data_IF_171941077005
#
_entry.id   IF_171941077005
#
_cell.length_a   1.000
_cell.length_b   1.000
_cell.length_c   1.000
_cell.angle_alpha   90.00
_cell.angle_beta   90.00
_cell.angle_gamma   90.00
#
_symmetry.space_group_name_H-M   'P 1'
#
loop_
_entity.id
_entity.type
_entity.pdbx_description
1 polymer ?
#
# COMPACT_ATOMS: atom_id res chain seq x y z
N UNK A 1 -47.59 -32.02 50.45
CA UNK A 1 -47.17 -32.25 48.72
C UNK A 1 -46.87 -31.32 48.44
N UNK A 2 -45.90 -30.13 48.04
CA UNK A 2 -45.59 -29.31 47.19
C UNK A 2 -45.42 -29.45 46.07
N UNK A 3 -46.22 -28.90 45.44
CA UNK A 3 -46.03 -28.68 43.77
C UNK A 3 -44.71 -28.22 43.68
N UNK A 4 -43.99 -27.99 42.21
CA UNK A 4 -42.74 -27.32 41.96
C UNK A 4 -43.40 -25.94 41.01
N UNK A 5 -43.46 -25.13 41.33
CA UNK A 5 -43.20 -23.48 40.83
C UNK A 5 -42.22 -23.40 39.79
N UNK A 6 -42.57 -23.77 38.36
CA UNK A 6 -42.21 -23.65 37.50
C UNK A 6 -41.92 -21.99 37.38
N UNK A 7 -40.42 -21.29 37.60
CA UNK A 7 -39.67 -19.88 37.56
C UNK A 7 -39.92 -20.44 36.03
N UNK A 8 -40.37 -19.81 34.68
CA UNK A 8 -39.85 -20.03 33.51
C UNK A 8 -39.27 -18.84 33.38
N UNK A 9 -37.91 -18.40 33.25
CA UNK A 9 -36.94 -17.86 33.03
C UNK A 9 -36.66 -17.45 31.75
N UNK A 10 -37.81 -16.00 31.21
CA UNK A 10 -37.80 -15.38 30.31
C UNK A 10 -35.90 -14.52 29.90
N UNK A 11 -35.49 -15.68 29.65
CA UNK A 11 -34.19 -14.54 29.08
C UNK A 11 -34.52 -14.45 28.01
N UNK A 12 -34.73 -12.91 28.34
CA UNK A 12 -34.49 -11.90 27.64
C UNK A 12 -33.23 -11.46 26.34
N UNK A 13 -33.65 -12.28 25.49
CA UNK A 13 -32.49 -12.11 23.92
C UNK A 13 -32.61 -11.44 23.94
N UNK A 14 -31.36 -10.25 24.12
CA UNK A 14 -31.31 -9.23 23.67
C UNK A 14 -31.24 -8.73 22.18
N UNK A 15 -32.17 -8.56 21.54
CA UNK A 15 -32.21 -8.64 20.17
C UNK A 15 -31.75 -7.30 19.60
N UNK A 16 -30.38 -7.64 19.14
CA UNK A 16 -29.35 -6.86 18.56
C UNK A 16 -29.33 -7.34 17.51
N UNK A 17 -29.29 -6.09 16.52
CA UNK A 17 -29.55 -5.49 15.15
C UNK A 17 -27.94 -5.06 14.87
N UNK A 18 -27.02 -5.72 13.94
CA UNK A 18 -26.24 -5.46 13.13
C UNK A 18 -26.55 -5.02 12.05
N UNK A 19 -25.95 -3.31 11.71
CA UNK A 19 -26.47 -2.80 10.39
C UNK A 19 -25.25 -2.14 9.66
N UNK A 20 -24.97 -2.49 8.47
CA UNK A 20 -24.23 -1.80 8.20
C UNK A 20 -25.05 -0.94 7.06
N UNK A 21 -24.57 0.52 7.22
CA UNK A 21 -24.77 1.86 6.18
C UNK A 21 -23.82 2.20 5.17
N UNK A 22 -23.76 2.45 4.17
CA UNK A 22 -22.78 2.96 3.36
C UNK A 22 -23.33 3.89 2.52
N UNK A 23 -23.04 5.33 2.13
CA UNK A 23 -23.42 6.43 2.25
C UNK A 23 -22.47 6.69 1.24
N UNK A 24 -23.08 7.71 0.29
CA UNK A 24 -21.88 7.97 -0.92
C UNK A 24 -22.73 9.60 -1.46
N UNK A 25 -21.76 10.43 -1.88
CA UNK A 25 -22.18 11.70 -2.46
C UNK A 25 -21.12 12.58 -2.29
N UNK A 26 -21.76 13.74 -2.59
CA UNK A 26 -20.23 14.84 -3.01
C UNK A 26 -19.83 15.12 -1.75
N UNK A 27 -18.59 15.33 -1.43
CA UNK A 27 -17.54 15.73 0.29
C UNK A 27 -18.52 16.89 0.59
N UNK A 28 -18.66 16.81 1.70
CA UNK A 28 -19.12 18.22 2.77
C UNK A 28 -18.37 18.40 3.72
N UNK A 29 -18.18 19.31 4.23
CA UNK A 29 -17.73 19.23 5.67
C UNK A 29 -18.68 19.25 6.58
N UNK A 30 -18.67 18.38 7.75
CA UNK A 30 -19.47 18.17 8.91
C UNK A 30 -20.67 16.72 8.54
N UNK A 31 -20.63 16.31 7.26
CA UNK A 31 -21.28 14.77 6.79
C UNK A 31 -21.28 13.75 7.90
N UNK A 32 -20.09 13.32 8.37
CA UNK A 32 -19.71 12.39 8.88
C UNK A 32 -20.14 12.78 10.48
N UNK A 33 -19.76 13.97 11.05
CA UNK A 33 -20.67 14.64 12.59
C UNK A 33 -21.70 14.45 12.29
N UNK A 34 -22.66 14.86 11.41
CA UNK A 34 -24.10 14.96 11.66
C UNK A 34 -24.68 13.46 11.38
N UNK A 35 -23.99 13.15 10.35
CA UNK A 35 -24.58 11.18 11.11
C UNK A 35 -23.99 10.28 11.76
N UNK A 36 -23.02 10.65 12.14
CA UNK A 36 -22.07 9.81 13.58
C UNK A 36 -23.49 10.23 15.49
N UNK A 37 -23.62 11.80 14.82
CA UNK A 37 -24.71 12.59 16.21
C UNK A 37 -26.09 11.62 16.09
N UNK A 38 -26.73 11.46 14.87
CA UNK A 38 -27.59 10.68 15.23
C UNK A 38 -27.49 8.72 15.38
N UNK A 39 -25.82 8.72 15.46
CA UNK A 39 -25.70 6.99 16.15
C UNK A 39 -25.99 7.44 17.57
N UNK A 40 -25.22 8.22 17.74
CA UNK A 40 -24.69 8.59 19.82
C UNK A 40 -26.03 8.99 20.47
N UNK A 41 -27.05 9.47 19.88
CA UNK A 41 -28.18 9.84 20.63
C UNK A 41 -29.28 8.47 20.70
N UNK A 42 -28.97 7.41 20.18
CA UNK A 42 -29.24 6.33 20.42
C UNK A 42 -28.40 5.37 21.25
N UNK A 43 -27.28 5.77 21.86
CA UNK A 43 -25.91 4.74 22.12
C UNK A 43 -26.07 3.72 21.45
N UNK A 44 -25.67 3.59 20.08
CA UNK A 44 -25.47 2.69 19.18
C UNK A 44 -24.12 2.40 19.28
N UNK A 45 -23.47 1.23 18.66
CA UNK A 45 -21.84 0.78 19.03
C UNK A 45 -21.56 0.40 17.76
N UNK A 46 -20.16 1.67 17.73
CA UNK A 46 -19.93 1.26 16.18
C UNK A 46 -18.67 0.05 15.94
N UNK A 47 -18.96 -0.56 15.19
CA UNK A 47 -17.75 -1.65 15.04
C UNK A 47 -16.98 -1.92 13.97
N UNK A 48 -17.50 -0.80 12.95
CA UNK A 48 -16.39 -0.88 11.93
C UNK A 48 -16.97 0.91 11.94
N UNK A 49 -15.57 1.04 11.36
CA UNK A 49 -16.26 2.93 9.83
C UNK A 49 -15.03 2.69 8.72
N UNK A 50 -15.42 3.38 7.77
CA UNK A 50 -14.27 3.06 6.94
C UNK A 50 -14.79 4.21 5.61
N UNK A 51 -13.86 5.65 5.69
CA UNK A 51 -14.37 6.29 4.18
C UNK A 51 -13.82 6.66 3.13
N UNK A 52 -13.45 6.68 2.20
CA UNK A 52 -12.93 7.09 0.81
C UNK A 52 -13.45 8.12 0.40
N UNK A 53 -12.81 8.78 -0.28
CA UNK A 53 -12.43 10.31 -0.94
C UNK A 53 -12.19 10.25 -2.41
N UNK A 54 -12.60 10.15 -3.78
CA UNK A 54 -11.91 10.18 -4.66
C UNK A 54 -12.96 11.34 -5.73
N UNK A 55 -11.80 12.81 -5.90
CA UNK A 55 -12.41 13.58 -6.38
C UNK A 55 -13.01 14.29 -5.86
N UNK A 56 -14.34 14.62 -5.60
CA UNK A 56 -15.00 14.93 -4.73
C UNK A 56 -16.25 14.31 -4.55
N UNK A 57 -16.24 12.93 -4.71
CA UNK A 57 -17.61 11.53 -4.13
C UNK A 57 -16.80 11.11 -3.02
N UNK A 58 -17.45 11.04 -1.90
CA UNK A 58 -17.61 10.47 -0.90
C UNK A 58 -17.95 8.74 -0.46
N UNK A 59 -17.56 8.37 -0.10
CA UNK A 59 -18.11 7.15 0.20
C UNK A 59 -17.92 6.57 1.71
N UNK A 60 -18.79 6.51 2.88
CA UNK A 60 -18.20 6.19 3.86
C UNK A 60 -19.44 5.12 4.29
N UNK A 61 -18.85 4.16 4.47
CA UNK A 61 -19.62 2.88 5.47
C UNK A 61 -18.92 2.96 7.01
N UNK A 62 -20.14 2.89 7.69
CA UNK A 62 -20.53 2.59 9.22
C UNK A 62 -20.75 1.33 9.65
N UNK A 63 -20.46 0.34 9.96
CA UNK A 63 -20.92 -0.58 11.10
C UNK A 63 -21.02 -0.75 12.35
N UNK A 64 -22.12 -1.01 12.62
CA UNK A 64 -22.79 -0.98 14.21
C UNK A 64 -23.93 -1.76 14.56
N UNK A 65 -23.85 -1.77 16.03
CA UNK A 65 -24.60 -2.67 16.54
C UNK A 65 -25.95 -1.43 17.44
N UNK A 66 -26.31 -2.30 17.84
CA UNK A 66 -28.13 -1.15 18.28
C UNK A 66 -28.92 -2.85 18.68
N UNK A 67 -29.89 -2.14 19.09
CA UNK A 67 -31.36 -3.17 19.64
C UNK A 67 -32.44 -2.75 19.16
N UNK A 68 -33.25 -4.08 18.36
CA UNK A 68 -34.45 -3.73 18.14
C UNK A 68 -35.37 -2.99 17.85
N UNK A 69 -35.49 -2.14 18.94
CA UNK A 69 -36.41 -0.99 19.47
C UNK A 69 -35.90 -0.09 18.93
N UNK A 70 -34.39 0.24 18.95
CA UNK A 70 -34.13 1.63 18.52
C UNK A 70 -33.59 1.86 16.71
N UNK A 71 -33.16 0.88 16.02
CA UNK A 71 -33.01 0.53 14.90
C UNK A 71 -33.87 1.08 13.88
N UNK A 72 -35.14 0.90 14.25
CA UNK A 72 -36.04 2.05 13.25
C UNK A 72 -36.18 3.24 12.97
N UNK A 73 -36.22 3.58 14.11
CA UNK A 73 -35.92 5.07 14.81
C UNK A 73 -34.54 5.53 13.88
N UNK A 74 -33.53 4.99 14.65
CA UNK A 74 -32.17 5.17 13.75
C UNK A 74 -31.86 5.17 12.22
N UNK A 75 -32.76 4.27 11.64
CA UNK A 75 -32.43 4.59 9.91
C UNK A 75 -33.61 5.51 9.43
N UNK A 76 -34.71 5.27 10.32
CA UNK A 76 -35.24 6.28 9.71
C UNK A 76 -34.69 8.12 9.41
N UNK A 77 -34.39 8.42 10.78
CA UNK A 77 -33.38 9.86 10.96
C UNK A 77 -32.25 9.65 10.42
N UNK A 78 -31.26 8.39 10.24
CA UNK A 78 -30.28 8.65 8.88
C UNK A 78 -30.66 8.98 7.67
N UNK A 79 -32.03 8.60 7.51
CA UNK A 79 -32.67 8.79 6.01
C UNK A 79 -33.04 9.58 5.75
N UNK A 80 -33.44 10.44 6.75
CA UNK A 80 -33.88 12.12 6.16
C UNK A 80 -32.77 13.11 6.41
N UNK A 81 -31.61 12.44 7.10
CA UNK A 81 -30.13 13.07 6.97
C UNK A 81 -29.70 13.47 5.77
N UNK A 82 -29.63 12.03 5.29
CA UNK A 82 -28.90 11.82 4.19
C UNK A 82 -30.16 12.41 3.44
N UNK A 83 -31.00 12.65 3.15
CA UNK A 83 -31.88 13.43 2.34
C UNK A 83 -31.31 15.35 1.89
N UNK A 84 -31.40 15.60 3.31
CA UNK A 84 -31.41 16.86 3.62
C UNK A 84 -29.38 17.50 3.12
N UNK A 85 -28.93 16.40 3.32
CA UNK A 85 -27.15 16.28 2.70
C UNK A 85 -27.46 16.20 1.26
N UNK A 86 -28.43 15.81 0.69
CA UNK A 86 -28.67 15.48 -0.59
C UNK A 86 -27.67 14.24 -1.07
N UNK A 87 -27.35 13.26 -0.43
CA UNK A 87 -26.26 12.06 -0.26
C UNK A 87 -27.23 10.80 -0.20
N UNK A 88 -27.01 9.94 -0.90
CA UNK A 88 -27.51 8.54 -0.97
C UNK A 88 -27.22 7.80 0.16
N UNK A 89 -28.05 7.01 1.16
CA UNK A 89 -27.74 5.66 2.00
C UNK A 89 -28.02 4.57 1.53
N UNK A 90 -27.30 3.72 1.78
CA UNK A 90 -27.95 2.34 1.72
C UNK A 90 -27.86 1.59 3.50
N UNK A 91 -28.72 0.71 3.90
CA UNK A 91 -28.97 -0.01 4.80
C UNK A 91 -28.80 -1.50 4.40
N UNK A 92 -27.80 -2.03 5.37
CA UNK A 92 -27.85 -3.58 5.14
C UNK A 92 -27.38 -4.50 6.59
N UNK A 93 -28.18 -5.18 6.65
CA UNK A 93 -28.71 -5.85 7.91
C UNK A 93 -27.66 -6.90 7.90
N UNK A 94 -27.04 -6.98 8.80
CA UNK A 94 -26.27 -8.27 9.10
C UNK A 94 -26.26 -9.61 10.26
N UNK A 95 -26.12 -10.58 9.41
CA UNK A 95 -26.47 -11.86 10.86
C UNK A 95 -25.21 -11.44 11.26
N UNK A 96 -25.76 -12.24 13.22
CA UNK A 96 -24.53 -11.95 14.14
C UNK A 96 -23.55 -12.84 13.83
N UNK A 97 -23.38 -14.56 13.05
CA UNK A 97 -22.68 -15.50 12.69
C UNK A 97 -21.89 -14.66 11.35
N UNK A 98 -22.83 -13.91 10.56
CA UNK A 98 -21.85 -13.46 9.18
C UNK A 98 -20.72 -12.42 9.99
N UNK A 99 -21.06 -11.56 11.17
CA UNK A 99 -20.33 -10.62 12.01
C UNK A 99 -19.25 -11.38 12.54
N UNK A 100 -19.83 -12.08 12.84
CA UNK A 100 -18.61 -13.59 13.79
C UNK A 100 -17.92 -14.46 12.81
N UNK A 101 -17.85 -14.56 11.59
CA UNK A 101 -16.94 -15.32 10.19
C UNK A 101 -16.26 -14.31 9.90
N UNK A 102 -16.64 -12.90 9.88
CA UNK A 102 -15.76 -12.28 9.07
C UNK A 102 -14.83 -11.73 10.08
N UNK A 103 -15.20 -11.32 11.70
CA UNK A 103 -14.11 -10.81 12.62
C UNK A 103 -12.93 -12.15 12.66
N UNK A 104 -13.28 -13.47 12.73
CA UNK A 104 -12.58 -14.36 12.84
C UNK A 104 -11.93 -14.50 12.22
N UNK A 105 -12.20 -14.30 10.23
CA UNK A 105 -10.74 -13.87 9.37
C UNK A 105 -9.82 -12.77 9.63
N UNK A 106 -10.38 -11.64 10.50
CA UNK A 106 -9.52 -10.61 10.56
C UNK A 106 -7.85 -10.78 10.99
N UNK A 107 -7.46 -11.97 11.58
CA UNK A 107 -6.44 -12.41 11.96
C UNK A 107 -5.44 -12.79 10.93
N UNK A 108 -5.21 -12.67 9.32
CA UNK A 108 -4.76 -12.96 8.80
C UNK A 108 -3.39 -12.07 8.29
N UNK A 109 -1.93 -12.63 7.78
CA UNK A 109 -1.35 -11.67 7.69
C UNK A 109 -1.78 -10.49 6.94
N UNK A 110 -1.18 -9.62 6.69
CA UNK A 110 -1.03 -8.48 5.75
C UNK A 110 0.08 -8.01 5.33
N UNK A 111 0.14 -7.86 3.91
CA UNK A 111 0.95 -7.16 3.46
C UNK A 111 0.14 -5.90 2.53
N UNK A 112 1.74 -5.42 2.16
CA UNK A 112 1.71 -4.03 1.60
C UNK A 112 2.22 -3.98 0.15
N UNK A 113 2.05 -3.71 -1.20
CA UNK A 113 2.60 -3.44 -2.13
C UNK A 113 2.57 -2.17 -2.65
N UNK A 114 3.67 -1.51 -3.28
CA UNK A 114 3.49 -0.21 -3.32
C UNK A 114 4.11 -0.53 -4.98
N UNK A 115 3.54 0.32 -5.56
CA UNK A 115 3.53 0.83 -7.15
C UNK A 115 3.92 1.99 -7.57
N UNK A 116 5.18 1.91 -8.02
CA UNK A 116 5.55 2.72 -8.78
C UNK A 116 6.26 3.15 -9.88
N UNK A 117 5.72 4.66 -10.61
CA UNK A 117 6.26 4.28 -12.35
C UNK A 117 6.01 5.98 -12.43
N UNK A 118 6.07 6.23 -13.92
CA UNK A 118 6.01 7.45 -13.79
C UNK A 118 5.05 7.94 -14.16
N UNK A 119 3.63 6.51 -15.15
CA UNK A 119 2.19 6.95 -15.23
C UNK A 119 2.05 5.11 -15.07
N UNK A 120 0.74 5.32 -14.02
CA UNK A 120 0.13 4.10 -13.48
C UNK A 120 -1.38 3.67 -14.30
N UNK A 121 -1.38 2.66 -15.02
CA UNK A 121 -2.40 2.65 -16.07
C UNK A 121 -3.40 1.94 -15.38
N UNK A 122 -4.39 1.69 -16.40
CA UNK A 122 -5.50 0.31 -16.04
C UNK A 122 -4.84 -0.67 -16.09
N UNK A 123 -3.76 -0.72 -17.03
CA UNK A 123 -3.55 -2.09 -17.41
C UNK A 123 -2.55 -2.67 -16.34
N UNK A 124 -1.25 -1.67 -15.62
CA UNK A 124 -0.80 -2.35 -14.55
C UNK A 124 -1.29 -2.21 -13.34
N UNK A 125 -2.68 -1.87 -12.93
CA UNK A 125 -3.60 -1.90 -12.51
C UNK A 125 -4.02 -3.89 -12.68
N UNK A 126 -4.54 -4.07 -13.60
CA UNK A 126 -5.12 -5.28 -13.74
C UNK A 126 -4.12 -6.26 -13.44
N UNK A 127 -2.57 -6.28 -13.90
CA UNK A 127 -1.91 -6.93 -13.81
C UNK A 127 -1.06 -7.48 -12.51
N UNK A 128 -0.97 -6.63 -11.59
CA UNK A 128 -0.84 -6.50 -10.03
C UNK A 128 -2.24 -7.06 -9.64
N UNK A 129 -2.95 -6.76 -9.78
CA UNK A 129 -4.83 -7.08 -9.04
C UNK A 129 -4.32 -8.95 -9.52
N UNK A 130 -4.38 -9.04 -10.65
CA UNK A 130 -4.15 -10.98 -11.10
C UNK A 130 -3.34 -11.36 -10.57
N UNK A 131 -2.37 -10.97 -9.98
CA UNK A 131 -1.10 -11.40 -9.76
C UNK A 131 -1.62 -12.07 -7.96
N UNK A 132 -2.39 -10.85 -7.49
CA UNK A 132 -2.78 -10.92 -6.07
C UNK A 132 -3.82 -12.22 -6.06
N UNK A 133 -4.65 -12.33 -6.66
CA UNK A 133 -6.01 -12.63 -6.88
C UNK A 133 -5.75 -14.37 -7.15
N UNK A 134 -4.68 -14.71 -8.09
CA UNK A 134 -4.05 -15.98 -8.13
C UNK A 134 -3.42 -16.37 -7.56
N UNK A 135 -2.73 -15.92 -6.05
CA UNK A 135 -2.17 -16.16 -5.42
C UNK A 135 -2.86 -16.27 -3.84
N UNK A 136 -4.70 -15.96 -4.00
CA UNK A 136 -5.74 -15.58 -2.98
C UNK A 136 -5.89 -15.20 -1.86
N UNK A 137 -5.07 -13.87 -2.31
CA UNK A 137 -5.24 -12.90 -1.49
C UNK A 137 -6.33 -11.77 -1.45
N UNK A 138 -7.01 -11.21 -0.62
CA UNK A 138 -7.79 -10.18 -0.65
C UNK A 138 -7.16 -8.51 -0.73
N UNK A 139 -7.67 -7.83 -1.23
CA UNK A 139 -7.24 -6.60 -1.48
C UNK A 139 -8.68 -5.62 -0.70
N UNK A 140 -7.88 -5.41 0.59
CA UNK A 140 -8.69 -4.59 1.85
C UNK A 140 -8.73 -2.80 1.19
N UNK A 141 -7.66 -2.19 0.85
CA UNK A 141 -7.46 -1.02 0.38
C UNK A 141 -6.65 -0.81 -0.59
N UNK A 142 -6.77 0.19 -1.69
CA UNK A 142 -5.92 1.62 -2.60
C UNK A 142 -5.66 2.31 -2.45
N UNK A 143 -4.44 2.94 -2.24
CA UNK A 143 -4.35 4.54 -1.83
C UNK A 143 -3.21 4.95 -2.96
N UNK A 144 -3.76 5.95 -3.46
CA UNK A 144 -2.60 6.93 -4.21
C UNK A 144 -1.89 7.82 -3.21
N UNK A 145 -0.46 7.69 -2.84
CA UNK A 145 0.50 7.90 -2.17
C UNK A 145 0.85 9.72 -2.61
N UNK A 146 0.78 9.73 -4.24
CA UNK A 146 1.29 10.88 -4.97
C UNK A 146 0.24 11.92 -4.90
N UNK A 147 0.59 12.98 -5.33
CA UNK A 147 -0.41 14.60 -5.64
C UNK A 147 -1.18 14.04 -6.84
N UNK A 148 -1.92 14.34 -7.18
CA UNK A 148 -2.75 14.56 -8.65
C UNK A 148 -1.90 15.58 -9.63
N UNK A 149 -2.10 15.04 -10.88
CA UNK A 149 -1.55 15.57 -11.58
C UNK A 149 -2.64 16.50 -12.41
N UNK A 150 -2.27 18.02 -13.09
CA UNK A 150 -3.20 18.43 -13.75
C UNK A 150 -2.92 17.95 -15.43
N UNK A 151 -4.11 18.17 -15.78
CA UNK A 151 -3.82 17.70 -17.32
C UNK A 151 -3.41 18.83 -18.41
N UNK A 152 -2.64 19.69 -17.67
CA UNK A 152 -1.79 20.58 -18.48
C UNK A 152 -0.66 20.42 -18.04
N UNK A 153 0.03 19.42 -17.49
CA UNK A 153 1.31 18.99 -17.29
C UNK A 153 2.08 17.79 -18.09
N UNK A 154 2.87 18.13 -18.45
CA UNK A 154 3.71 16.66 -19.33
C UNK A 154 3.35 15.37 -18.41
N UNK A 155 3.32 14.74 -18.60
CA UNK A 155 2.99 13.25 -18.07
C UNK A 155 4.51 12.35 -17.85
N UNK A 156 5.30 13.21 -18.73
CA UNK A 156 6.80 12.89 -18.51
C UNK A 156 7.42 12.80 -17.06
N UNK A 157 6.58 14.37 -16.60
CA UNK A 157 7.49 14.55 -15.17
C UNK A 157 6.79 13.57 -14.24
N UNK A 158 5.35 13.17 -14.42
CA UNK A 158 4.37 12.42 -13.63
C UNK A 158 5.14 11.38 -12.85
N UNK A 159 4.95 11.18 -11.48
CA UNK A 159 5.59 10.19 -10.63
C UNK A 159 4.23 9.63 -10.04
N UNK A 160 3.93 8.43 -9.77
CA UNK A 160 2.78 8.12 -9.11
C UNK A 160 3.51 6.94 -8.91
N UNK A 161 2.97 6.89 -7.35
CA UNK A 161 2.86 5.33 -6.13
C UNK A 161 1.60 5.22 -5.78
N UNK A 162 1.55 4.35 -5.72
CA UNK A 162 -0.25 3.77 -5.19
C UNK A 162 0.18 2.66 -4.12
N UNK A 163 -0.29 2.42 -3.28
CA UNK A 163 -0.09 1.37 -2.39
C UNK A 163 -1.32 0.29 -1.96
N UNK A 164 -1.47 -0.95 -2.46
CA UNK A 164 -2.56 -1.77 -1.93
C UNK A 164 -2.39 -2.24 -0.70
N UNK A 165 -2.95 -2.66 0.55
CA UNK A 165 -3.42 -3.34 1.43
C UNK A 165 -3.75 -4.65 1.36
N UNK A 166 -3.23 -5.36 1.15
CA UNK A 166 -3.69 -6.92 0.73
C UNK A 166 -3.62 -7.83 2.11
N UNK A 167 -4.83 -8.69 1.90
CA UNK A 167 -4.43 -9.99 3.46
C UNK A 167 -4.74 -11.25 2.81
N UNK A 168 -4.18 -11.94 3.60
CA UNK A 168 -3.80 -13.61 3.01
C UNK A 168 -3.23 -14.70 3.68
N UNK A 169 -2.56 -15.50 3.90
CA UNK A 169 -1.97 -16.36 4.09
C UNK A 169 -1.11 -16.72 2.52
N UNK A 170 -0.07 -16.21 2.99
CA UNK A 170 1.39 -17.18 1.86
C UNK A 170 2.08 -17.99 2.43
N UNK A 171 2.86 -18.93 1.84
CA UNK A 171 4.18 -20.33 2.22
C UNK A 171 5.30 -18.80 1.76
N UNK A 172 6.49 -19.38 1.51
CA UNK A 172 6.85 -18.71 1.09
C UNK A 172 7.76 -19.20 0.16
N UNK A 173 7.04 -20.39 -0.49
CA UNK A 173 7.37 -20.62 -2.01
C UNK A 173 6.42 -19.47 -2.63
N UNK A 174 5.14 -19.18 -2.38
CA UNK A 174 4.29 -18.55 -3.26
C UNK A 174 4.71 -17.34 -3.48
N UNK A 175 5.12 -16.54 -1.74
CA UNK A 175 5.60 -15.40 -1.84
C UNK A 175 7.18 -15.32 -3.11
N UNK A 176 7.97 -16.28 -3.08
CA UNK A 176 8.52 -16.09 -3.88
C UNK A 176 7.87 -15.70 -5.43
N UNK A 177 7.55 -17.09 -5.78
CA UNK A 177 6.59 -16.92 -7.17
C UNK A 177 5.70 -15.57 -7.64
N UNK A 178 5.03 -15.15 -6.19
CA UNK A 178 4.55 -13.86 -6.20
C UNK A 178 5.37 -12.67 -6.65
N UNK A 179 6.57 -12.66 -5.57
CA UNK A 179 8.19 -11.57 -6.25
C UNK A 179 8.30 -12.23 -7.54
N UNK A 180 8.67 -12.98 -8.14
CA UNK A 180 9.11 -13.34 -9.66
C UNK A 180 7.54 -12.65 -10.63
N UNK A 181 6.40 -12.89 -10.42
CA UNK A 181 5.23 -11.97 -11.12
C UNK A 181 5.86 -10.71 -11.15
N UNK A 182 5.66 -9.97 -9.67
CA UNK A 182 6.07 -9.13 -9.53
C UNK A 182 7.19 -8.00 -10.23
N UNK A 183 8.75 -9.12 -10.74
CA UNK A 183 9.35 -8.47 -11.13
C UNK A 183 9.27 -8.07 -12.35
N UNK A 184 8.90 -8.96 -13.27
CA UNK A 184 8.40 -9.02 -14.92
C UNK A 184 7.45 -8.03 -14.93
N UNK A 185 7.19 -7.10 -14.24
CA UNK A 185 5.96 -6.09 -14.32
C UNK A 185 7.25 -4.92 -14.78
N UNK A 186 8.04 -4.71 -14.15
CA UNK A 186 9.28 -3.66 -14.53
C UNK A 186 9.68 -3.32 -16.28
N UNK A 187 9.55 -4.65 -17.31
CA UNK A 187 9.81 -4.71 -18.71
C UNK A 187 8.47 -3.11 -19.12
N UNK A 188 7.09 -3.22 -18.49
CA UNK A 188 6.10 -2.62 -18.52
C UNK A 188 6.14 -1.11 -18.01
N UNK A 189 7.43 -0.69 -17.39
CA UNK A 189 7.83 0.76 -16.60
C UNK A 189 6.66 0.51 -15.14
N UNK A 190 6.20 -0.83 -14.64
CA UNK A 190 5.99 -0.27 -13.31
C UNK A 190 6.99 -1.15 -12.51
N UNK A 191 7.51 -0.63 -11.53
CA UNK A 191 8.34 -0.88 -10.28
C UNK A 191 7.59 -1.76 -8.79
N UNK A 192 7.18 -2.61 -8.78
CA UNK A 192 6.44 -3.29 -7.57
C UNK A 192 7.57 -3.80 -6.17
N UNK A 193 7.05 -2.98 -5.00
CA UNK A 193 7.14 -3.41 -3.82
C UNK A 193 6.76 -4.23 -2.85
N UNK A 194 7.06 -5.56 -2.55
CA UNK A 194 6.18 -6.24 -1.92
C UNK A 194 6.16 -6.90 -0.12
N UNK A 195 5.82 -5.91 0.40
CA UNK A 195 6.43 -5.88 2.11
C UNK A 195 5.81 -7.01 2.79
N UNK A 196 5.75 -7.65 3.75
CA UNK A 196 5.01 -7.47 5.25
C UNK A 196 4.62 -6.69 6.22
N UNK A 197 2.98 -6.37 6.25
CA UNK A 197 2.88 -5.24 7.25
C UNK A 197 2.58 -5.82 8.74
N UNK A 198 3.91 -6.06 9.44
CA UNK A 198 4.06 -6.06 10.07
C UNK A 198 4.49 -5.13 11.70
N UNK A 199 4.74 -5.12 12.74
CA UNK A 199 5.09 -4.75 14.17
C UNK A 199 6.76 -3.60 12.89
N UNK A 200 7.52 -4.84 12.23
CA UNK A 200 9.08 -4.27 11.99
C UNK A 200 9.06 -2.99 11.14
N UNK A 201 8.05 -2.74 10.31
CA UNK A 201 7.63 -1.95 8.60
C UNK A 201 7.53 -0.93 9.45
N UNK A 202 7.15 -0.31 10.39
CA UNK A 202 7.08 1.34 10.84
C UNK A 202 8.15 1.56 11.88
N UNK A 203 8.86 0.40 12.46
CA UNK A 203 9.53 0.87 13.64
C UNK A 203 11.04 0.81 13.28
N UNK A 204 11.60 0.68 11.69
CA UNK A 204 12.32 1.20 11.04
C UNK A 204 13.55 2.55 11.89
N UNK A 205 14.43 2.01 12.31
CA UNK A 205 15.52 3.27 12.80
C UNK A 205 16.61 3.45 12.35
N UNK A 206 16.91 2.20 11.09
CA UNK A 206 18.39 2.33 10.41
C UNK A 206 18.14 2.19 8.68
N UNK A 207 18.48 3.04 8.06
CA UNK A 207 18.05 3.26 6.53
C UNK A 207 19.24 3.02 5.82
N UNK A 208 19.64 1.64 5.10
CA UNK A 208 21.20 1.76 4.36
C UNK A 208 20.71 1.88 3.06
N UNK A 209 21.38 2.77 2.23
CA UNK A 209 21.79 2.94 0.73
C UNK A 209 22.83 1.74 0.10
N UNK A 210 22.46 1.33 -0.89
CA UNK A 210 23.58 1.12 -2.14
C UNK A 210 23.59 2.59 -2.64
N UNK A 211 25.28 2.68 -3.23
CA UNK A 211 25.38 4.15 -3.88
C UNK A 211 25.23 4.05 -5.25
N UNK A 212 25.96 3.31 -5.44
CA UNK A 212 26.09 2.73 -7.29
C UNK A 212 24.57 2.33 -8.02
N UNK A 213 24.27 3.41 -9.22
CA UNK A 213 23.17 2.46 -9.31
C UNK A 213 21.67 3.52 -8.64
N UNK A 214 22.18 3.64 -7.06
CA UNK A 214 21.05 3.88 -6.42
C UNK A 214 21.29 4.83 -5.54
N UNK A 215 22.33 6.04 -5.27
CA UNK A 215 22.34 7.33 -4.73
C UNK A 215 22.83 8.27 -5.72
N UNK A 216 23.33 7.30 -6.69
CA UNK A 216 24.33 8.26 -7.95
C UNK A 216 23.88 7.50 -9.26
N UNK A 217 23.63 8.03 -10.49
CA UNK A 217 22.76 7.33 -11.89
C UNK A 217 24.19 6.44 -12.50
N UNK A 218 25.36 6.60 -11.53
CA UNK A 218 26.44 5.89 -12.63
C UNK A 218 26.65 5.18 -11.66
N UNK A 219 27.54 3.86 -11.75
CA UNK A 219 28.65 2.77 -11.41
C UNK A 219 30.48 3.53 -11.21
N UNK A 220 30.74 3.83 -10.64
CA UNK A 220 31.91 4.81 -10.11
C UNK A 220 33.50 4.24 -10.50
N UNK A 221 33.05 2.97 -10.81
CA UNK A 221 34.25 2.19 -11.66
C UNK A 221 34.23 2.03 -12.81
N UNK A 222 33.20 2.18 -13.45
CA UNK A 222 33.24 2.71 -14.66
C UNK A 222 33.33 3.99 -14.85
N UNK A 223 32.94 5.02 -14.25
CA UNK A 223 33.87 6.28 -14.49
C UNK A 223 35.76 6.59 -14.40
N UNK A 224 35.91 5.83 -13.60
CA UNK A 224 37.22 5.83 -13.39
C UNK A 224 37.75 5.04 -14.42
N UNK A 225 37.42 3.97 -15.31
CA UNK A 225 37.55 3.04 -15.90
C UNK A 225 38.11 4.08 -17.60
N UNK A 226 36.71 4.84 -18.24
CA UNK A 226 36.65 5.60 -19.01
C UNK A 226 37.89 6.59 -18.15
N UNK A 227 38.36 7.07 -17.50
CA UNK A 227 39.44 8.36 -17.25
C UNK A 227 40.71 7.45 -17.50
N UNK A 228 41.04 5.84 -16.91
CA UNK A 228 42.17 5.55 -17.02
C UNK A 228 42.00 5.00 -19.20
N UNK A 229 41.12 4.81 -19.82
CA UNK A 229 41.26 4.51 -21.19
C UNK A 229 40.84 2.98 -21.34
N UNK A 230 40.42 2.52 -19.87
CA UNK A 230 40.55 0.58 -20.44
C UNK A 230 38.58 0.44 -19.79
N UNK A 231 37.55 1.58 -20.17
CA UNK A 231 36.04 1.36 -20.13
C UNK A 231 35.51 0.24 -20.71
N UNK A 232 35.89 -0.20 -22.28
CA UNK A 232 35.76 -1.37 -22.82
C UNK A 232 35.78 -2.72 -21.93
N UNK A 233 37.18 -2.75 -21.52
CA UNK A 233 37.89 -4.09 -20.44
C UNK A 233 36.91 -3.99 -19.65
N UNK A 234 36.76 -3.15 -18.71
CA UNK A 234 36.04 -3.03 -17.38
C UNK A 234 34.58 -3.52 -18.07
N UNK A 235 34.11 -3.30 -18.90
CA UNK A 235 32.76 -3.36 -19.00
C UNK A 235 32.60 -4.89 -19.39
N UNK A 236 33.37 -5.49 -20.96
CA UNK A 236 33.63 -7.17 -20.71
C UNK A 236 33.76 -7.77 -19.73
N UNK A 237 35.03 -6.73 -18.40
CA UNK A 237 34.88 -8.49 -17.38
C UNK A 237 33.53 -8.23 -16.40
N UNK A 238 32.30 -6.72 -16.17
CA UNK A 238 31.57 -6.74 -15.28
C UNK A 238 29.80 -7.98 -16.11
N UNK A 239 30.26 -7.78 -17.62
CA UNK A 239 29.26 -8.62 -18.23
C UNK A 239 29.59 -10.43 -18.49
N UNK A 240 31.06 -10.33 -18.13
CA UNK A 240 30.97 -11.84 -17.90
C UNK A 240 30.81 -12.24 -16.15
N UNK A 241 30.60 -11.32 -15.39
CA UNK A 241 30.60 -11.99 -13.81
C UNK A 241 28.76 -11.63 -14.05
N UNK A 242 28.30 -10.78 -14.85
CA UNK A 242 26.34 -11.14 -15.02
C UNK A 242 26.32 -12.44 -15.72
N UNK A 243 27.12 -13.01 -16.39
CA UNK A 243 26.77 -14.43 -16.94
C UNK A 243 27.22 -15.35 -15.67
N UNK A 244 27.67 -14.99 -14.79
CA UNK A 244 28.02 -16.17 -13.87
C UNK A 244 28.96 -16.99 -14.40
N UNK A 245 29.71 -16.55 -15.58
CA UNK A 245 31.49 -17.00 -15.63
C UNK A 245 32.44 -16.89 -14.79
N UNK A 246 32.55 -15.78 -13.90
CA UNK A 246 33.40 -15.61 -12.77
C UNK A 246 32.68 -14.59 -11.63
N UNK A 247 33.62 -15.07 -10.37
CA UNK A 247 32.73 -14.78 -9.02
C UNK A 247 32.91 -12.99 -8.88
N UNK A 248 31.88 -12.42 -7.99
CA UNK A 248 32.29 -10.75 -7.82
C UNK A 248 33.99 -10.73 -7.10
N UNK A 249 34.37 -11.62 -6.53
CA UNK A 249 35.91 -11.21 -5.65
C UNK A 249 37.49 -11.63 -7.28
N UNK A 250 36.64 -12.25 -8.14
CA UNK A 250 37.41 -12.30 -9.31
C UNK A 250 37.51 -10.94 -10.18
N UNK A 251 36.04 -10.77 -10.60
CA UNK A 251 35.66 -9.70 -11.43
C UNK A 251 36.18 -8.54 -10.69
N UNK A 252 35.91 -8.10 -9.15
CA UNK A 252 36.46 -6.47 -9.01
C UNK A 252 37.93 -6.76 -8.50
N UNK A 253 38.15 -7.75 -8.80
CA UNK A 253 40.05 -7.88 -8.62
C UNK A 253 40.48 -7.44 -10.03
N UNK A 254 39.71 -7.93 -10.83
CA UNK A 254 40.44 -7.45 -12.43
C UNK A 254 40.18 -6.41 -12.58
N UNK A 255 38.79 -5.84 -12.68
CA UNK A 255 38.51 -4.34 -12.78
C UNK A 255 39.29 -3.80 -12.08
N UNK A 256 39.54 -3.55 -11.05
CA UNK A 256 40.87 -3.24 -10.35
C UNK A 256 42.01 -2.16 -10.50
N UNK A 257 42.01 -3.56 -11.06
CA UNK A 257 43.92 -4.07 -11.72
C UNK A 257 43.82 -3.36 -12.96
N UNK A 258 43.05 -3.07 -14.09
CA UNK A 258 42.91 -2.11 -14.93
C UNK A 258 43.27 -0.82 -14.41
N UNK A 259 42.58 -0.13 -13.60
CA UNK A 259 42.92 1.17 -13.16
C UNK A 259 44.13 1.71 -12.55
N UNK A 260 45.56 0.54 -12.07
CA UNK A 260 46.95 0.18 -12.00
C UNK A 260 47.55 1.78 -12.62
N UNK A 261 47.80 2.69 -11.84
CA UNK A 261 48.65 4.19 -12.46
C UNK A 261 47.51 5.49 -12.70
N UNK A 262 46.71 5.00 -12.60
CA UNK A 262 45.21 6.22 -12.60
C UNK A 262 45.79 7.65 -11.77
N UNK A 263 45.75 8.66 -11.82
CA UNK A 263 46.04 9.54 -10.79
C UNK A 263 44.90 9.85 -9.86
N UNK A 264 44.82 9.63 -8.80
CA UNK A 264 44.14 10.16 -7.80
C UNK A 264 43.21 11.29 -7.81
N UNK A 265 44.13 12.46 -8.15
CA UNK A 265 43.21 13.48 -8.47
C UNK A 265 41.86 13.75 -9.42
N UNK A 266 42.07 12.60 -10.27
CA UNK A 266 40.65 12.07 -10.59
C UNK A 266 39.56 12.00 -9.93
N UNK A 267 39.76 11.07 -8.89
CA UNK A 267 38.64 10.81 -7.82
C UNK A 267 37.44 12.08 -7.73
N UNK A 268 38.75 13.06 -7.12
CA UNK A 268 38.26 14.67 -7.10
C UNK A 268 37.17 15.26 -7.86
N UNK A 269 37.40 14.67 -9.41
CA UNK A 269 37.06 15.57 -10.11
C UNK A 269 35.83 14.52 -10.23
N UNK A 270 35.44 13.68 -10.41
CA UNK A 270 34.17 12.32 -10.60
C UNK A 270 33.31 12.85 -9.33
N UNK A 271 33.76 12.75 -7.89
CA UNK A 271 32.99 13.15 -7.24
C UNK A 271 32.18 14.62 -7.23
N UNK A 272 33.25 15.65 -7.97
CA UNK A 272 31.93 16.96 -8.34
C UNK A 272 31.32 16.47 -8.98
N UNK A 273 31.62 15.61 -9.95
CA UNK A 273 30.93 15.72 -11.65
C UNK A 273 29.57 14.76 -11.58
N UNK A 274 29.72 13.66 -10.24
CA UNK A 274 28.85 12.63 -10.35
C UNK A 274 26.80 13.08 -10.66
N UNK A 275 26.50 12.21 -11.08
CA UNK A 275 24.89 12.70 -11.07
C UNK A 275 23.80 12.14 -9.96
N UNK A 276 23.50 12.57 -9.48
CA UNK A 276 22.60 12.31 -8.14
C UNK A 276 21.48 12.32 -8.48
N UNK A 277 20.91 10.71 -8.18
CA UNK A 277 19.74 10.20 -8.48
C UNK A 277 18.68 11.46 -8.15
N UNK A 278 17.61 11.31 -8.76
CA UNK A 278 16.59 12.41 -9.09
C UNK A 278 15.83 12.29 -7.68
N UNK A 279 15.31 13.10 -6.67
CA UNK A 279 15.11 13.65 -5.29
C UNK A 279 15.84 13.26 -4.51
N UNK A 280 16.86 12.66 -4.48
CA UNK A 280 18.09 12.32 -3.57
C UNK A 280 18.28 13.58 -2.64
N UNK A 281 18.56 14.56 -2.48
CA UNK A 281 18.48 15.84 -1.72
C UNK A 281 17.09 15.78 -0.88
N UNK A 282 15.80 15.43 -1.36
CA UNK A 282 14.57 16.07 -0.73
C UNK A 282 14.04 14.60 0.00
N UNK A 283 14.89 13.35 -0.27
CA UNK A 283 15.15 12.34 0.76
C UNK A 283 15.85 12.23 2.00
N UNK A 284 16.53 13.07 1.84
CA UNK A 284 17.55 12.92 2.69
C UNK A 284 17.18 14.65 3.82
N UNK A 285 16.96 15.39 3.20
CA UNK A 285 16.52 16.64 4.00
C UNK A 285 14.70 15.88 4.97
N UNK A 286 14.56 14.95 4.48
CA UNK A 286 12.60 14.18 5.24
C UNK A 286 13.37 13.43 6.06
N UNK A 287 14.68 12.92 6.40
CA UNK A 287 15.51 11.67 7.01
C UNK A 287 16.21 12.23 8.13
N UNK A 288 16.80 13.43 8.23
CA UNK A 288 17.59 14.23 8.65
C UNK A 288 16.05 15.18 9.95
#
# INVERSE_FOLDING_TARGET
QKAPENTIHYTMQNNVEIIQINISGEDKPGMTSSLTEILARYDAFILDIGQANIHQSLTLGILFKTTADKSGNIMKELLFKASELGVMIRFTPIAERKYEDWVGRQGKNRYIITLLGRTVTARHIAEVTSVVAEHGLNIDAIKRLTGRIPLSEDDRAAKSCIELSVRGSLTDEERSTMQEGFMNLSEIGLDVSFQKDDIYRRSRRLICFDMDSTLIETEVIDELAERAGVGEEVRAITASAMRGEIDFRESFSRRVALLKGLDVSVMEEIARNLPITEGLERMMTILK
#
